data_IF_208986901133
#
_entry.id   IF_208986901133
#
_cell.length_a   1.000
_cell.length_b   1.000
_cell.length_c   1.000
_cell.angle_alpha   90.00
_cell.angle_beta   90.00
_cell.angle_gamma   90.00
#
_symmetry.space_group_name_H-M   'P 1'
#
loop_
_entity.id
_entity.type
_entity.pdbx_description
1 polymer ?
#
# COMPACT_ATOMS: atom_id res chain seq x y z
N UNK A 1 16.40 -21.72 -2.43
CA UNK A 1 15.75 -20.44 -1.66
C UNK A 1 17.11 -19.57 -1.14
N UNK A 2 18.54 -20.24 -0.78
CA UNK A 2 19.48 -19.26 -0.27
C UNK A 2 20.07 -18.68 -1.57
N UNK A 3 19.34 -18.27 -3.50
CA UNK A 3 19.95 -17.80 -4.20
C UNK A 3 19.11 -16.75 -4.39
N UNK A 4 17.85 -16.87 -3.77
CA UNK A 4 17.12 -15.57 -3.88
C UNK A 4 17.01 -14.43 -2.71
N UNK A 5 17.46 -15.24 -1.51
CA UNK A 5 17.83 -14.90 -0.09
C UNK A 5 18.66 -13.53 -0.79
N UNK A 6 19.93 -14.50 -1.69
CA UNK A 6 21.25 -13.22 -1.41
C UNK A 6 20.93 -12.37 -2.53
N UNK A 7 20.22 -12.50 -3.56
CA UNK A 7 19.55 -11.11 -4.41
C UNK A 7 19.18 -10.07 -3.70
N UNK A 8 18.24 -10.79 -2.42
CA UNK A 8 17.26 -9.29 -1.43
C UNK A 8 18.83 -8.72 -1.05
N UNK A 9 19.44 -9.06 -0.52
CA UNK A 9 20.63 -8.88 0.32
C UNK A 9 21.95 -7.85 -0.80
N UNK A 10 21.81 -8.24 -1.79
CA UNK A 10 22.70 -7.75 -2.96
C UNK A 10 21.98 -6.36 -3.72
N UNK A 11 20.66 -6.78 -3.68
CA UNK A 11 20.07 -5.39 -4.27
C UNK A 11 19.60 -4.38 -3.10
N UNK A 12 19.49 -4.70 -1.78
CA UNK A 12 19.36 -3.75 -0.68
C UNK A 12 20.59 -2.93 -0.78
N UNK A 13 21.74 -3.64 -0.94
CA UNK A 13 22.95 -2.80 -0.74
C UNK A 13 23.51 -2.28 -1.98
N UNK A 14 23.02 -2.52 -3.17
CA UNK A 14 23.41 -2.07 -4.66
C UNK A 14 22.13 -0.86 -4.25
N UNK A 15 21.08 -0.43 -3.90
CA UNK A 15 20.40 0.61 -3.53
C UNK A 15 21.10 1.97 -3.46
N UNK A 16 21.06 1.56 -2.31
CA UNK A 16 22.06 2.46 -1.45
C UNK A 16 23.40 2.94 -2.22
N UNK A 17 24.05 2.04 -2.75
CA UNK A 17 25.37 2.26 -3.88
C UNK A 17 24.47 3.07 -4.86
N UNK A 18 23.67 2.98 -5.28
CA UNK A 18 23.14 3.46 -6.95
C UNK A 18 22.43 4.97 -6.35
N UNK A 19 22.12 5.34 -4.88
CA UNK A 19 21.46 6.41 -4.36
C UNK A 19 22.91 7.23 -4.57
N UNK A 20 23.93 6.83 -4.03
CA UNK A 20 24.69 7.84 -3.78
C UNK A 20 25.75 7.86 -5.15
N UNK A 21 24.99 7.26 -6.34
CA UNK A 21 25.92 7.61 -7.96
C UNK A 21 25.08 8.67 -8.63
N UNK A 22 23.60 8.68 -8.33
CA UNK A 22 22.34 9.29 -9.26
C UNK A 22 22.14 10.57 -8.45
N UNK A 23 22.44 11.78 -8.43
CA UNK A 23 21.89 12.32 -7.88
C UNK A 23 20.00 12.91 -7.80
N UNK A 24 19.75 12.58 -8.93
CA UNK A 24 18.29 13.02 -8.98
C UNK A 24 17.39 12.01 -7.70
N UNK A 25 18.10 10.11 -7.51
CA UNK A 25 17.69 9.94 -6.27
C UNK A 25 18.06 10.58 -5.18
N UNK A 26 19.15 10.93 -4.77
CA UNK A 26 19.43 11.47 -3.87
C UNK A 26 18.38 12.67 -3.04
N UNK A 27 18.13 13.23 -3.98
CA UNK A 27 17.17 14.41 -3.79
C UNK A 27 15.39 13.62 -2.80
N UNK A 28 15.45 12.63 -3.71
CA UNK A 28 14.48 11.97 -2.60
C UNK A 28 14.77 11.39 -1.49
N UNK A 29 15.71 11.48 -1.08
CA UNK A 29 16.41 10.76 0.15
C UNK A 29 16.43 12.14 0.99
N UNK A 30 16.91 12.65 0.49
CA UNK A 30 17.32 14.05 1.41
C UNK A 30 15.89 15.14 1.37
N UNK A 31 14.81 14.70 0.73
CA UNK A 31 13.60 15.30 0.74
C UNK A 31 13.30 14.72 1.40
N UNK A 32 13.11 13.12 1.68
CA UNK A 32 12.67 12.30 3.04
C UNK A 32 13.06 12.56 4.15
N UNK A 33 14.41 12.54 4.16
CA UNK A 33 14.99 12.92 5.26
C UNK A 33 14.83 14.70 6.06
N UNK A 34 14.42 15.15 5.38
CA UNK A 34 14.19 16.68 5.43
C UNK A 34 12.64 16.54 6.14
N UNK A 35 12.16 15.82 5.25
CA UNK A 35 10.42 15.24 5.78
C UNK A 35 10.30 15.15 7.41
N UNK A 36 11.63 13.92 7.50
CA UNK A 36 11.74 13.33 9.02
C UNK A 36 11.87 14.42 9.82
N UNK A 37 13.00 15.07 9.54
CA UNK A 37 13.26 16.37 10.53
C UNK A 37 12.03 17.21 10.92
N UNK A 38 11.50 17.92 9.53
CA UNK A 38 10.48 18.45 9.63
C UNK A 38 8.93 18.01 10.59
N UNK A 39 8.93 16.50 10.85
CA UNK A 39 8.04 15.48 11.03
C UNK A 39 8.39 15.62 12.34
N UNK A 40 9.96 15.42 13.39
CA UNK A 40 10.13 15.90 14.64
C UNK A 40 9.91 17.10 15.69
N UNK A 41 10.38 18.33 14.30
CA UNK A 41 10.76 19.53 15.03
C UNK A 41 8.71 20.13 15.11
N UNK A 42 8.10 19.56 14.46
CA UNK A 42 6.82 19.82 14.48
C UNK A 42 6.20 19.08 15.71
N UNK A 43 6.43 17.87 15.85
CA UNK A 43 5.73 16.76 16.81
C UNK A 43 6.32 17.81 18.37
N UNK A 44 7.94 18.13 18.10
CA UNK A 44 8.10 18.73 19.27
C UNK A 44 7.63 20.34 19.69
N UNK A 45 7.27 20.56 18.41
CA UNK A 45 6.56 21.77 18.77
C UNK A 45 4.88 22.01 18.99
N UNK A 46 4.37 20.97 18.50
CA UNK A 46 2.84 20.56 18.94
C UNK A 46 2.98 20.34 20.57
N UNK A 47 4.17 20.29 21.14
CA UNK A 47 3.93 19.98 22.83
C UNK A 47 3.44 20.89 23.60
N UNK A 48 3.15 21.92 23.14
CA UNK A 48 3.20 23.43 23.56
C UNK A 48 1.26 23.97 23.34
N UNK A 49 0.67 23.14 23.62
CA UNK A 49 -0.76 23.33 24.12
C UNK A 49 -1.89 23.30 22.23
N UNK A 50 -2.22 22.56 22.14
CA UNK A 50 -3.43 22.89 20.98
C UNK A 50 -4.68 21.68 21.04
N UNK A 51 -6.23 21.86 20.81
CA UNK A 51 -7.09 21.23 20.44
C UNK A 51 -7.01 19.76 20.13
N UNK A 52 -7.34 18.61 20.76
CA UNK A 52 -7.42 16.96 19.86
C UNK A 52 -8.18 17.45 19.16
N UNK A 53 -7.64 16.93 18.11
CA UNK A 53 -8.92 16.33 16.98
C UNK A 53 -9.57 14.83 17.05
N UNK A 54 -10.67 15.26 16.97
CA UNK A 54 -11.49 13.95 17.01
C UNK A 54 -10.69 12.66 16.49
N UNK A 55 -11.31 11.63 17.46
CA UNK A 55 -10.61 10.16 16.72
C UNK A 55 -11.93 9.63 15.07
N UNK A 56 -11.83 10.67 14.70
CA UNK A 56 -13.15 10.56 13.72
C UNK A 56 -12.14 10.73 12.22
N UNK A 57 -11.85 11.57 12.14
CA UNK A 57 -11.07 12.14 11.63
C UNK A 57 -9.43 11.25 11.37
N UNK A 58 -8.90 10.67 12.11
CA UNK A 58 -7.77 9.82 12.01
C UNK A 58 -8.58 8.49 11.50
N UNK A 59 -9.89 8.16 11.45
CA UNK A 59 -10.23 6.85 10.93
C UNK A 59 -10.41 7.25 9.78
N UNK A 60 -11.02 8.49 9.26
CA UNK A 60 -11.52 8.81 7.76
C UNK A 60 -10.01 9.34 6.79
N UNK A 61 -8.83 9.51 7.36
CA UNK A 61 -7.81 9.35 7.30
C UNK A 61 -7.10 8.29 7.05
N UNK A 62 -7.06 7.26 7.75
CA UNK A 62 -6.76 6.15 7.61
C UNK A 62 -7.18 5.42 6.37
N UNK A 63 -8.63 5.50 6.40
CA UNK A 63 -9.73 4.49 5.06
C UNK A 63 -9.04 5.67 4.13
N UNK A 64 -9.19 6.94 3.84
CA UNK A 64 -8.77 7.65 2.90
C UNK A 64 -7.10 7.19 2.13
N UNK A 65 -6.19 7.00 2.85
CA UNK A 65 -4.96 6.35 2.59
C UNK A 65 -5.34 5.08 2.21
N UNK A 66 -5.93 4.09 2.25
CA UNK A 66 -6.16 2.83 2.33
C UNK A 66 -6.97 2.48 0.82
N UNK A 67 -8.24 3.30 0.86
CA UNK A 67 -8.78 3.77 -0.54
C UNK A 67 -7.46 4.09 -1.84
N UNK A 68 -6.68 5.23 -1.27
CA UNK A 68 -5.65 6.03 -2.26
C UNK A 68 -4.82 4.63 -3.08
N UNK A 69 -4.76 3.48 -1.89
CA UNK A 69 -3.29 2.72 -2.44
C UNK A 69 -4.01 1.29 -3.14
N UNK A 70 -5.54 1.17 -2.85
CA UNK A 70 -5.97 0.44 -3.25
C UNK A 70 -6.56 0.71 -4.48
N UNK A 71 -7.26 2.47 -5.10
CA UNK A 71 -7.45 2.58 -6.46
C UNK A 71 -5.90 2.77 -7.00
N UNK A 72 -5.01 3.03 -6.39
CA UNK A 72 -3.46 3.55 -7.73
C UNK A 72 -3.48 1.86 -7.85
N UNK A 73 -3.78 0.53 -7.37
CA UNK A 73 -3.60 -1.01 -7.57
C UNK A 73 -4.44 -1.37 -8.63
N UNK A 74 -5.51 -0.58 -8.57
CA UNK A 74 -6.43 -1.13 -9.61
C UNK A 74 -5.97 -0.52 -10.73
N UNK A 75 -5.87 1.21 -10.83
CA UNK A 75 -5.19 1.90 -12.34
C UNK A 75 -4.37 1.25 -12.87
N UNK A 76 -3.51 0.98 -12.02
CA UNK A 76 -2.11 0.15 -12.13
C UNK A 76 -1.56 -1.10 -12.36
N UNK A 77 -3.03 -1.87 -12.58
CA UNK A 77 -3.34 -3.51 -12.52
C UNK A 77 -3.02 -3.56 -13.97
N UNK A 78 -3.45 -2.80 -15.02
CA UNK A 78 -2.57 -3.18 -16.48
C UNK A 78 -1.27 -3.12 -16.95
N UNK A 79 -0.43 -2.50 -16.10
CA UNK A 79 1.07 -1.99 -15.96
C UNK A 79 1.49 -3.33 -15.34
N UNK A 80 2.83 -4.36 -15.95
CA UNK A 80 3.40 -4.78 -15.60
C UNK A 80 4.98 -3.99 -15.13
N UNK A 81 4.65 -2.61 -15.54
CA UNK A 81 5.79 -1.78 -15.54
C UNK A 81 6.27 -1.70 -13.72
N UNK A 82 7.93 -1.77 -13.67
CA UNK A 82 8.10 -1.84 -12.06
C UNK A 82 7.99 -3.35 -11.49
N UNK A 83 7.42 -3.65 -11.98
CA UNK A 83 7.25 -5.88 -11.01
C UNK A 83 8.72 -6.13 -11.20
N UNK A 84 9.41 -6.22 -12.15
CA UNK A 84 10.56 -6.60 -12.73
C UNK A 84 11.89 -5.77 -13.42
N UNK A 85 13.07 -5.44 -12.80
CA UNK A 85 14.16 -4.59 -13.33
C UNK A 85 14.54 -5.47 -14.13
N UNK A 86 15.84 -4.56 -15.52
CA UNK A 86 16.60 -5.66 -16.12
C UNK A 86 17.59 -6.62 -15.57
N UNK A 87 17.75 -5.59 -14.24
CA UNK A 87 18.66 -6.69 -13.64
C UNK A 87 17.96 -8.14 -13.17
N UNK A 88 16.79 -7.90 -12.78
CA UNK A 88 16.22 -8.84 -12.57
C UNK A 88 15.55 -9.92 -13.70
N UNK A 89 15.28 -9.40 -15.11
CA UNK A 89 15.16 -10.24 -16.05
C UNK A 89 16.69 -11.31 -16.29
N UNK A 90 17.92 -10.60 -16.62
CA UNK A 90 18.82 -11.50 -16.28
C UNK A 90 19.23 -12.40 -15.41
N UNK A 91 18.66 -12.32 -14.07
CA UNK A 91 18.79 -13.52 -13.25
C UNK A 91 17.65 -14.86 -13.25
N UNK A 92 16.42 -13.74 -12.97
CA UNK A 92 15.36 -14.54 -13.30
C UNK A 92 14.57 -15.45 -14.11
N UNK A 93 14.80 -14.67 -15.38
CA UNK A 93 13.91 -14.90 -16.50
C UNK A 93 14.85 -16.46 -17.50
N UNK A 94 15.95 -16.34 -16.70
CA UNK A 94 17.18 -17.31 -17.15
C UNK A 94 17.28 -18.36 -16.25
N UNK A 95 17.44 -18.10 -14.78
CA UNK A 95 17.10 -19.32 -13.68
C UNK A 95 16.09 -20.35 -14.12
N UNK A 96 16.62 -21.72 -14.16
CA UNK A 96 15.98 -22.95 -13.73
C UNK A 96 14.60 -22.49 -12.76
N UNK A 97 13.85 -21.19 -12.19
CA UNK A 97 12.88 -21.28 -11.44
C UNK A 97 11.80 -21.16 -11.86
N UNK A 98 10.69 -21.90 -11.47
CA UNK A 98 9.47 -21.56 -11.88
C UNK A 98 8.86 -20.41 -12.04
N UNK A 99 8.07 -19.65 -13.01
CA UNK A 99 7.46 -18.40 -12.93
C UNK A 99 6.27 -17.85 -11.92
N UNK A 100 6.04 -18.66 -10.95
CA UNK A 100 5.25 -18.65 -9.91
C UNK A 100 5.63 -18.16 -8.65
N UNK A 101 7.13 -18.63 -8.84
CA UNK A 101 8.77 -18.01 -7.42
C UNK A 101 8.75 -16.83 -8.13
N UNK A 102 9.29 -16.36 -9.09
CA UNK A 102 9.50 -15.08 -9.47
C UNK A 102 8.38 -13.88 -9.67
N UNK A 103 7.28 -14.34 -9.34
CA UNK A 103 5.71 -13.41 -9.12
C UNK A 103 5.97 -13.04 -7.60
N UNK A 104 6.09 -14.40 -6.80
CA UNK A 104 6.22 -14.22 -4.99
C UNK A 104 7.48 -13.61 -4.76
N UNK A 105 8.83 -13.41 -5.23
CA UNK A 105 9.59 -12.68 -5.62
C UNK A 105 9.12 -10.73 -5.77
N UNK A 106 8.80 -10.94 -6.73
CA UNK A 106 7.95 -9.47 -6.92
C UNK A 106 6.60 -8.70 -6.15
N UNK A 107 6.38 -9.86 -5.57
CA UNK A 107 5.24 -9.41 -4.02
C UNK A 107 6.42 -8.57 -3.13
N UNK A 108 7.29 -9.50 -2.60
CA UNK A 108 8.31 -9.36 -1.47
C UNK A 108 9.17 -8.01 -1.96
N UNK A 109 9.48 -7.63 -3.43
CA UNK A 109 10.03 -6.54 -3.24
C UNK A 109 9.06 -5.49 -3.33
N UNK A 110 7.92 -5.35 -4.16
CA UNK A 110 6.86 -4.54 -3.73
C UNK A 110 6.95 -4.01 -2.37
N UNK A 111 6.79 -5.08 -1.53
CA UNK A 111 6.44 -4.68 0.23
C UNK A 111 7.71 -4.24 0.27
N UNK A 112 8.82 -4.38 0.00
CA UNK A 112 10.23 -4.02 0.82
C UNK A 112 10.16 -1.93 0.33
N UNK A 113 9.73 -2.03 -0.64
CA UNK A 113 9.25 -0.30 -0.91
C UNK A 113 8.39 0.07 0.07
N UNK A 114 7.20 -0.37 0.34
CA UNK A 114 6.28 -0.14 1.48
C UNK A 114 6.76 0.06 3.21
N UNK A 115 7.63 -0.94 3.16
CA UNK A 115 8.46 -1.06 4.50
C UNK A 115 9.10 1.01 4.99
N UNK A 116 9.21 1.18 3.83
CA UNK A 116 9.69 3.05 3.54
C UNK A 116 8.61 3.56 4.65
N UNK A 117 7.28 3.45 3.75
CA UNK A 117 6.27 4.24 4.19
C UNK A 117 5.84 3.91 5.53
N UNK A 118 5.63 2.60 6.43
CA UNK A 118 6.02 2.15 7.81
C UNK A 118 6.87 3.00 8.59
N UNK A 119 7.98 3.20 7.96
CA UNK A 119 9.07 4.12 8.68
C UNK A 119 8.90 5.34 9.02
N UNK A 120 7.87 6.33 8.30
CA UNK A 120 7.87 7.13 8.07
C UNK A 120 6.51 7.60 9.17
N UNK A 121 5.76 6.92 9.08
CA UNK A 121 4.48 6.74 10.35
C UNK A 121 5.20 6.21 11.16
N UNK A 122 6.50 5.41 11.74
CA UNK A 122 6.52 5.25 13.11
C UNK A 122 7.70 6.44 13.65
N UNK A 123 7.90 7.12 12.64
CA UNK A 123 8.59 8.56 12.88
C UNK A 123 7.65 9.58 13.69
N UNK A 124 6.31 9.63 12.98
CA UNK A 124 5.25 10.32 13.02
C UNK A 124 4.73 9.82 14.08
N UNK A 125 4.56 8.61 14.97
CA UNK A 125 3.85 8.29 16.14
C UNK A 125 3.68 9.32 17.49
N UNK A 126 5.10 9.61 18.29
CA UNK A 126 4.76 10.80 18.75
C UNK A 126 3.93 12.31 18.85
N UNK A 127 3.74 12.34 17.09
CA UNK A 127 2.87 13.62 16.92
C UNK A 127 1.42 13.33 16.91
N UNK A 128 1.05 11.95 15.98
CA UNK A 128 -0.29 10.84 16.07
C UNK A 128 -0.88 10.99 17.62
N UNK A 129 -0.23 10.19 18.52
CA UNK A 129 -0.76 10.31 19.79
C UNK A 129 -1.23 11.32 20.51
N UNK A 130 -0.45 12.05 20.30
CA UNK A 130 -0.49 13.85 20.76
C UNK A 130 -1.97 14.71 20.30
N UNK A 131 -1.89 14.65 18.80
CA UNK A 131 -3.18 14.96 18.46
C UNK A 131 -4.18 14.45 18.52
N UNK A 132 -4.46 13.43 18.61
CA UNK A 132 -5.81 12.46 19.17
C UNK A 132 -6.10 11.89 20.30
N UNK A 133 -4.55 11.89 21.13
CA UNK A 133 -4.88 11.63 22.50
C UNK A 133 -5.05 10.26 22.83
N UNK A 134 -4.45 9.53 21.53
CA UNK A 134 -4.35 8.15 21.33
C UNK A 134 -3.59 7.32 22.54
N UNK A 135 -4.89 5.93 23.05
CA UNK A 135 -4.00 4.99 23.63
C UNK A 135 -3.18 4.23 23.27
N UNK A 136 -1.74 3.85 23.61
CA UNK A 136 -1.06 2.89 23.16
C UNK A 136 -1.78 2.05 22.29
N UNK A 137 -3.22 0.65 22.84
CA UNK A 137 -3.70 0.43 21.81
C UNK A 137 -3.95 0.68 20.76
N UNK A 138 -4.30 2.12 20.35
CA UNK A 138 -4.68 2.52 19.06
C UNK A 138 -3.96 3.49 18.05
N UNK A 139 -2.38 2.75 18.91
CA UNK A 139 -0.88 3.35 17.84
C UNK A 139 -1.02 2.40 17.33
N UNK A 140 -0.84 0.88 17.81
CA UNK A 140 -0.86 -0.57 17.56
C UNK A 140 -1.68 -1.02 16.13
N UNK A 141 -2.81 -0.52 16.78
CA UNK A 141 -3.93 -1.15 15.19
C UNK A 141 -3.80 -0.37 14.34
N UNK A 142 -3.25 1.14 13.92
CA UNK A 142 -2.96 1.89 12.81
C UNK A 142 -2.08 1.32 11.96
N UNK A 143 -0.82 0.94 13.24
CA UNK A 143 0.09 0.36 12.52
C UNK A 143 -0.40 -1.12 11.88
N UNK A 144 -0.67 -2.12 12.57
CA UNK A 144 -1.17 -3.04 11.77
C UNK A 144 -2.22 -2.89 10.92
N UNK A 145 -3.01 -1.98 10.83
CA UNK A 145 -3.97 -1.46 9.89
C UNK A 145 -3.02 -1.49 8.64
N UNK A 146 -2.38 0.05 8.71
CA UNK A 146 -1.43 -0.06 7.30
C UNK A 146 -0.69 -0.97 6.81
N UNK A 147 0.15 -1.76 7.77
CA UNK A 147 0.99 -3.00 7.24
C UNK A 147 -0.13 -3.58 6.65
N UNK A 148 -0.95 -4.49 7.05
CA UNK A 148 -1.86 -5.12 6.40
C UNK A 148 -2.43 -4.51 5.04
N UNK A 149 -2.65 -3.17 5.17
CA UNK A 149 -3.18 -2.32 3.93
C UNK A 149 -1.79 -2.50 2.92
N UNK A 150 -0.88 -2.84 3.39
CA UNK A 150 0.62 -2.26 2.17
C UNK A 150 0.80 -3.48 1.67
N UNK A 151 0.33 -5.08 2.72
CA UNK A 151 1.11 -6.20 2.49
C UNK A 151 -0.60 -7.07 1.01
N UNK A 152 -1.72 -6.47 1.33
CA UNK A 152 -2.66 -6.99 0.85
C UNK A 152 -2.59 -5.93 -0.57
N UNK A 153 -2.01 -5.03 -0.51
CA UNK A 153 -2.69 -4.12 -1.74
C UNK A 153 -1.05 -4.56 -3.04
N UNK A 154 0.02 -5.16 -2.16
CA UNK A 154 1.22 -6.03 -3.15
C UNK A 154 0.48 -6.99 -3.53
N UNK A 155 -0.11 -7.36 -3.18
CA UNK A 155 -0.96 -8.76 -3.36
C UNK A 155 -1.71 -9.13 -4.45
N UNK A 156 -2.96 -7.92 -4.24
CA UNK A 156 -3.36 -7.59 -5.09
C UNK A 156 -3.09 -7.19 -6.39
N UNK A 157 -2.27 -5.88 -5.90
CA UNK A 157 -1.39 -5.94 -7.33
C UNK A 157 -1.19 -7.20 -8.33
N UNK A 158 -0.02 -7.64 -7.84
CA UNK A 158 0.32 -9.15 -8.33
C UNK A 158 -0.36 -10.01 -8.94
N UNK A 159 -1.58 -10.04 -8.27
CA UNK A 159 -2.57 -11.11 -8.99
C UNK A 159 -3.27 -10.16 -10.26
N UNK A 160 -3.39 -9.31 -10.05
CA UNK A 160 -4.07 -8.43 -11.15
C UNK A 160 -3.70 -8.35 -12.32
N UNK A 161 -2.15 -7.93 -12.16
CA UNK A 161 -0.65 -8.58 -13.47
C UNK A 161 -1.32 -9.57 -14.21
N UNK A 162 -0.83 -10.95 -13.03
CA UNK A 162 -0.66 -11.90 -13.45
C UNK A 162 -2.21 -12.68 -14.33
N UNK A 163 -3.24 -12.02 -13.74
CA UNK A 163 -4.89 -12.38 -14.44
C UNK A 163 -4.85 -11.71 -15.59
N UNK A 164 -4.44 -10.26 -15.80
CA UNK A 164 -4.33 -9.09 -16.83
C UNK A 164 -3.59 -9.96 -17.63
N UNK A 165 -2.37 -10.25 -17.52
CA UNK A 165 -1.58 -10.80 -18.33
C UNK A 165 -1.90 -11.87 -19.22
N UNK A 166 -2.27 -12.71 -18.48
CA UNK A 166 -3.23 -14.11 -18.87
C UNK A 166 -4.51 -13.95 -19.89
N UNK A 167 -5.41 -13.09 -19.41
CA UNK A 167 -6.55 -12.47 -19.71
C UNK A 167 -6.75 -11.25 -19.98
N UNK A 168 -6.37 -10.65 -21.09
CA UNK A 168 -6.46 -9.20 -21.87
C UNK A 168 -8.01 -8.59 -21.52
N UNK A 169 -8.90 -9.12 -20.99
CA UNK A 169 -10.24 -8.30 -20.92
C UNK A 169 -10.14 -8.21 -19.81
N UNK A 170 -9.36 -8.74 -18.66
CA UNK A 170 -9.77 -8.46 -17.16
C UNK A 170 -8.86 -7.45 -16.98
N UNK A 171 -8.06 -6.40 -18.05
CA UNK A 171 -7.58 -5.40 -17.77
C UNK A 171 -8.41 -4.25 -17.59
N UNK A 172 -9.47 -4.48 -18.98
CA UNK A 172 -10.27 -3.30 -19.49
C UNK A 172 -11.29 -3.43 -18.56
N UNK A 173 -11.65 -4.84 -17.70
CA UNK A 173 -12.65 -4.65 -16.76
C UNK A 173 -12.34 -4.26 -15.34
N UNK A 174 -11.02 -4.28 -14.96
CA UNK A 174 -10.26 -3.86 -13.42
C UNK A 174 -10.30 -2.74 -13.92
N UNK A 175 -10.08 -1.63 -14.67
CA UNK A 175 -10.25 -0.55 -14.93
C UNK A 175 -11.48 0.54 -14.91
N UNK A 176 -12.58 -0.45 -15.58
CA UNK A 176 -13.67 -0.18 -15.48
C UNK A 176 -14.48 -0.06 -14.20
N UNK A 177 -14.38 -1.09 -13.05
CA UNK A 177 -14.16 -1.19 -11.81
C UNK A 177 -13.87 0.28 -11.01
N UNK A 178 -12.35 0.52 -11.43
CA UNK A 178 -11.51 1.62 -10.71
C UNK A 178 -12.46 2.86 -10.76
N UNK A 179 -12.64 2.98 -12.04
CA UNK A 179 -13.32 4.08 -12.73
C UNK A 179 -15.00 4.24 -11.89
N UNK A 180 -16.36 3.19 -11.80
CA UNK A 180 -17.38 3.00 -11.05
C UNK A 180 -16.86 3.22 -9.71
N UNK A 181 -15.65 2.66 -9.41
CA UNK A 181 -15.62 2.82 -7.57
C UNK A 181 -15.34 4.41 -7.30
N UNK A 182 -14.43 4.48 -8.03
CA UNK A 182 -14.28 6.31 -7.86
C UNK A 182 -15.02 7.63 -8.63
N UNK A 183 -15.94 6.90 -9.16
CA UNK A 183 -17.62 7.98 -9.52
C UNK A 183 -18.56 7.95 -7.98
N UNK A 184 -18.52 6.44 -7.46
CA UNK A 184 -19.53 6.13 -6.53
C UNK A 184 -18.54 7.36 -5.68
N UNK A 185 -16.95 7.50 -4.86
CA UNK A 185 -16.83 7.67 -4.30
C UNK A 185 -16.87 9.19 -4.42
N UNK A 186 -16.76 9.90 -5.54
CA UNK A 186 -17.12 11.46 -5.67
C UNK A 186 -18.53 11.92 -5.64
N UNK A 187 -19.31 11.24 -6.20
CA UNK A 187 -21.08 10.99 -5.50
C UNK A 187 -21.21 11.48 -4.51
N UNK A 188 -20.77 10.13 -3.40
CA UNK A 188 -21.12 10.14 -2.27
C UNK A 188 -19.89 11.10 -1.20
N UNK A 189 -18.81 11.87 -1.92
CA UNK A 189 -18.23 13.55 -1.32
C UNK A 189 -19.41 14.43 -1.52
N UNK A 190 -20.24 14.28 -2.94
CA UNK A 190 -21.06 15.29 -3.07
C UNK A 190 -21.57 15.75 -2.33
N UNK A 191 -22.45 14.83 -1.85
CA UNK A 191 -23.46 14.30 -1.51
C UNK A 191 -23.93 14.33 0.26
N UNK A 192 -22.36 14.77 0.68
CA UNK A 192 -22.07 14.51 2.11
C UNK A 192 -22.16 16.02 2.08
N UNK A 193 -20.92 17.05 0.89
CA UNK A 193 -21.16 18.07 0.98
C UNK A 193 -22.36 18.99 1.26
N UNK A 194 -23.29 18.91 -0.25
CA UNK A 194 -24.51 19.36 0.27
C UNK A 194 -25.40 19.18 1.42
N UNK A 195 -25.12 18.17 1.95
CA UNK A 195 -25.51 17.59 3.56
C UNK A 195 -24.83 18.85 4.34
N UNK A 196 -23.92 18.84 4.41
CA UNK A 196 -23.07 19.44 5.56
C UNK A 196 -22.53 20.79 5.62
N UNK A 197 -22.56 21.28 4.61
CA UNK A 197 -22.19 22.69 3.96
C UNK A 197 -20.36 22.65 4.29
N UNK A 198 -19.49 21.55 4.66
CA UNK A 198 -18.00 22.14 5.08
C UNK A 198 -17.56 20.98 4.65
N UNK A 199 -16.56 21.03 4.04
CA UNK A 199 -15.65 20.49 3.18
C UNK A 199 -15.02 19.02 4.34
N UNK A 200 -14.69 19.54 5.60
CA UNK A 200 -13.76 19.06 6.53
C UNK A 200 -15.08 17.83 7.52
N UNK A 201 -16.33 18.15 7.32
CA UNK A 201 -17.57 16.92 7.82
C UNK A 201 -17.74 16.26 6.30
N UNK A 202 -18.00 16.44 5.75
CA UNK A 202 -18.05 15.88 4.09
C UNK A 202 -16.91 15.08 4.04
N UNK A 203 -15.74 15.25 3.91
CA UNK A 203 -14.67 14.45 4.51
C UNK A 203 -15.00 13.69 4.93
N UNK A 204 -15.24 13.64 6.73
CA UNK A 204 -15.42 12.63 7.21
C UNK A 204 -16.60 11.95 7.51
N UNK A 205 -18.00 12.34 6.69
CA UNK A 205 -18.94 11.46 6.44
C UNK A 205 -18.49 10.62 5.46
N UNK A 206 -17.94 10.48 4.25
CA UNK A 206 -17.74 10.07 3.00
C UNK A 206 -16.72 9.00 3.69
N UNK A 207 -15.81 9.15 4.36
CA UNK A 207 -14.74 7.75 4.92
C UNK A 207 -14.88 7.75 6.01
N UNK A 208 -15.72 7.41 6.56
CA UNK A 208 -15.80 7.20 7.85
C UNK A 208 -17.88 6.40 7.68
N UNK A 209 -18.34 6.14 6.16
CA UNK A 209 -19.39 5.59 6.06
C UNK A 209 -19.49 4.53 6.28
N UNK A 210 -20.57 3.75 6.14
CA UNK A 210 -20.90 2.78 6.82
C UNK A 210 -20.73 1.83 5.49
N UNK A 211 -20.85 2.02 4.11
CA UNK A 211 -20.75 1.19 2.91
C UNK A 211 -19.27 0.80 3.04
N UNK A 212 -18.34 1.50 3.47
CA UNK A 212 -16.96 1.10 2.95
C UNK A 212 -16.80 0.04 4.07
N UNK A 213 -17.61 -0.05 5.07
CA UNK A 213 -17.17 -1.07 6.26
C UNK A 213 -17.52 -2.60 5.69
N UNK A 214 -18.33 -2.81 4.11
CA UNK A 214 -18.53 -3.95 3.84
C UNK A 214 -17.33 -4.37 2.61
N UNK A 215 -17.06 -3.39 2.16
CA UNK A 215 -15.94 -3.66 1.20
C UNK A 215 -14.39 -4.47 1.88
N UNK A 216 -14.23 -5.53 1.06
CA UNK A 216 -13.18 -6.42 1.65
C UNK A 216 -11.99 -6.09 1.60
N UNK A 217 -11.13 -5.98 2.73
CA UNK A 217 -9.79 -5.62 2.86
C UNK A 217 -9.63 -4.13 3.15
N UNK A 218 -10.86 -3.26 2.78
CA UNK A 218 -11.07 -2.17 3.26
C UNK A 218 -11.59 -1.85 4.36
N UNK A 219 -12.96 -2.45 4.59
CA UNK A 219 -13.89 -2.56 5.40
C UNK A 219 -13.21 -3.14 6.70
N UNK A 220 -12.18 -4.38 6.76
CA UNK A 220 -11.37 -5.30 7.87
C UNK A 220 -10.21 -4.19 8.13
N UNK A 221 -9.89 -3.63 7.50
CA UNK A 221 -8.56 -2.04 7.98
C UNK A 221 -9.33 -1.37 8.45
N UNK A 222 -10.24 -0.35 8.23
CA UNK A 222 -10.91 0.08 9.06
C UNK A 222 -11.62 -0.23 10.62
N UNK A 223 -11.98 -1.37 10.12
CA UNK A 223 -12.59 -2.11 11.71
C UNK A 223 -11.34 -2.57 12.73
N UNK A 224 -10.28 -2.46 12.37
CA UNK A 224 -8.56 -2.90 13.15
C UNK A 224 -8.53 -1.53 13.61
N UNK A 225 -8.63 -0.33 13.09
CA UNK A 225 -8.39 0.99 13.15
C UNK A 225 -9.39 1.50 14.18
N UNK A 226 -10.96 1.38 13.90
CA UNK A 226 -11.70 1.31 14.73
C UNK A 226 -11.82 1.10 15.93
N UNK A 227 -11.87 -0.35 16.20
CA UNK A 227 -10.95 -1.06 17.46
C UNK A 227 -10.07 -0.69 18.29
N UNK A 228 -9.19 -0.11 17.16
CA UNK A 228 -8.07 0.49 18.48
C UNK A 228 -8.01 1.85 19.05
N UNK A 229 -9.51 2.28 18.29
CA UNK A 229 -10.13 3.48 18.87
C UNK A 229 -10.96 3.33 20.35
N UNK A 230 -11.98 2.53 20.25
CA UNK A 230 -13.01 2.36 21.48
C UNK A 230 -12.41 1.47 22.47
N UNK A 231 -11.38 0.55 21.83
CA UNK A 231 -11.14 -0.34 22.85
C UNK A 231 -10.76 -2.09 22.47
N UNK A 232 -9.99 -2.77 22.46
CA UNK A 232 -9.76 -4.23 22.61
C UNK A 232 -10.97 -5.00 22.42
N UNK A 233 -11.15 -5.22 20.73
CA UNK A 233 -12.41 -5.92 20.38
C UNK A 233 -11.61 -7.42 19.93
N UNK A 234 -12.71 -8.29 20.34
CA UNK A 234 -12.22 -9.70 19.69
C UNK A 234 -12.71 -9.27 18.02
N UNK A 235 -13.09 -9.03 17.90
CA UNK A 235 -13.31 -8.46 15.79
C UNK A 235 -12.17 -7.93 15.27
N UNK A 236 -11.15 -7.62 16.17
CA UNK A 236 -9.63 -7.19 15.26
C UNK A 236 -8.82 -8.67 15.45
N UNK A 237 -8.85 -9.83 15.81
CA UNK A 237 -8.46 -10.94 15.80
C UNK A 237 -9.40 -11.69 14.22
N UNK A 238 -10.20 -11.32 14.33
CA UNK A 238 -11.24 -11.90 12.89
C UNK A 238 -10.79 -11.48 11.94
N UNK A 239 -10.21 -10.05 11.98
CA UNK A 239 -10.40 -9.37 10.68
C UNK A 239 -8.80 -9.38 10.17
N UNK A 240 -7.62 -9.80 11.03
CA UNK A 240 -6.36 -10.10 11.11
C UNK A 240 -6.19 -11.48 10.52
N UNK A 241 -6.91 -12.16 11.18
CA UNK A 241 -7.01 -13.62 10.11
C UNK A 241 -7.78 -14.08 9.01
N UNK A 242 -8.89 -13.19 8.35
CA UNK A 242 -9.18 -12.86 7.29
C UNK A 242 -8.49 -12.27 6.21
N UNK A 243 -7.29 -11.56 6.64
CA UNK A 243 -6.39 -10.66 5.80
C UNK A 243 -5.29 -11.83 5.45
N UNK A 244 -4.74 -12.93 6.42
CA UNK A 244 -4.32 -13.79 6.60
C UNK A 244 -4.26 -14.76 5.43
N UNK A 245 -5.53 -14.87 5.77
CA UNK A 245 -6.72 -15.79 5.03
C UNK A 245 -6.30 -15.59 3.23
N UNK A 246 -6.87 -14.00 3.18
CA UNK A 246 -7.08 -13.84 1.87
C UNK A 246 -5.70 -13.55 1.39
N UNK A 247 -4.82 -13.39 1.80
CA UNK A 247 -3.13 -13.54 1.19
C UNK A 247 -2.43 -15.06 1.17
N UNK A 248 -3.10 -16.14 1.76
CA UNK A 248 -2.64 -17.28 1.60
C UNK A 248 -3.49 -17.78 -0.23
N UNK A 249 -4.95 -17.31 -0.06
CA UNK A 249 -5.35 -17.48 -1.06
C UNK A 249 -5.02 -16.96 -2.25
N UNK A 250 -4.36 -15.66 -2.19
CA UNK A 250 -3.65 -15.34 -3.50
C UNK A 250 -2.71 -15.97 -3.76
N UNK A 251 -2.13 -15.92 -2.71
CA UNK A 251 -0.30 -17.04 -3.25
C UNK A 251 -0.44 -18.54 -3.82
N UNK A 252 -1.99 -19.18 -3.06
CA UNK A 252 -2.43 -20.37 -3.28
C UNK A 252 -2.97 -20.62 -5.01
N UNK A 253 -3.39 -19.17 -5.13
CA UNK A 253 -4.14 -19.20 -6.89
C UNK A 253 -2.94 -18.45 -7.49
N UNK A 254 -2.22 -18.09 -7.32
CA UNK A 254 -1.02 -18.05 -8.70
C UNK A 254 -0.08 -19.27 -8.54
N UNK A 255 0.32 -19.80 -8.01
CA UNK A 255 0.74 -20.82 -7.90
C UNK A 255 0.10 -21.95 -8.89
N UNK A 256 -1.69 -22.33 -8.64
CA UNK A 256 -2.25 -22.96 -9.66
C UNK A 256 -2.22 -22.51 -10.72
N UNK A 257 -2.00 -21.46 -11.09
CA UNK A 257 -1.86 -20.39 -12.61
C UNK A 257 -0.60 -21.00 -13.12
N UNK A 258 -0.52 -21.73 -14.36
CA UNK A 258 0.13 -21.87 -15.47
C UNK A 258 0.36 -20.79 -15.72
N UNK A 259 1.44 -19.84 -15.19
CA UNK A 259 2.14 -18.26 -15.81
C UNK A 259 3.25 -18.76 -16.19
N UNK A 260 3.53 -18.31 -17.75
CA UNK A 260 4.62 -18.67 -18.77
C UNK A 260 5.41 -17.41 -18.41
N UNK A 261 6.98 -16.97 -18.14
CA UNK A 261 7.25 -15.93 -18.48
C UNK A 261 6.93 -15.50 -19.84
N UNK A 262 6.12 -13.89 -20.40
CA UNK A 262 6.20 -13.82 -21.71
C UNK A 262 7.41 -12.88 -22.14
N UNK A 263 7.57 -12.47 -23.40
CA UNK A 263 8.63 -11.57 -23.70
C UNK A 263 7.87 -10.53 -23.72
N UNK A 264 6.72 -10.04 -23.41
CA UNK A 264 6.04 -8.78 -22.43
C UNK A 264 6.39 -8.07 -21.12
N UNK A 265 6.78 -9.48 -20.59
CA UNK A 265 7.15 -9.11 -19.18
C UNK A 265 8.97 -8.05 -19.27
N UNK A 266 9.62 -9.16 -19.93
CA UNK A 266 11.01 -8.50 -20.37
C UNK A 266 10.88 -7.25 -20.87
N UNK A 267 10.11 -6.87 -21.98
CA UNK A 267 10.13 -5.28 -22.68
C UNK A 267 9.75 -4.54 -21.59
N UNK A 268 8.14 -4.46 -20.75
CA UNK A 268 8.13 -4.12 -19.77
C UNK A 268 8.99 -3.66 -18.74
N UNK A 269 10.19 -4.34 -18.51
CA UNK A 269 11.41 -4.46 -17.62
C UNK A 269 12.27 -3.59 -18.19
N UNK A 270 12.17 -3.24 -19.36
CA UNK A 270 13.23 -2.51 -20.12
C UNK A 270 12.88 -1.30 -20.21
N UNK A 271 11.87 -1.43 -20.74
CA UNK A 271 10.92 0.20 -20.94
C UNK A 271 10.75 0.66 -19.08
N UNK A 272 11.21 0.29 -18.24
CA UNK A 272 11.26 1.00 -16.87
C UNK A 272 12.19 1.25 -16.62
N UNK A 273 13.18 0.73 -17.35
CA UNK A 273 14.54 1.00 -16.73
C UNK A 273 15.02 1.76 -17.93
N UNK A 274 14.62 2.51 -19.20
CA UNK A 274 14.67 3.44 -19.69
C UNK A 274 14.35 4.41 -19.39
N UNK A 275 13.01 4.49 -18.67
CA UNK A 275 12.34 5.87 -18.02
C UNK A 275 12.57 6.44 -16.78
N UNK A 276 13.73 5.48 -16.27
CA UNK A 276 14.65 5.75 -15.08
C UNK A 276 16.03 6.36 -15.24
N UNK A 277 16.19 6.15 -16.17
CA UNK A 277 17.82 7.21 -17.01
C UNK A 277 17.19 8.24 -17.30
#
# INVERSE_FOLDING_TARGET
MKPLLYIHYRSFINFFKDMVKKPLKLLGVIFYVGLLVFAIIGGLKSATGGDYKSPEILLAITSGVCIFFYGLTLFGSGSSKGLFRKSDVNFVFTSPIKPQKAIVYACIKNMAQLLIFVIMIAFNSATLVRFFNLKDTGLINIYVSIIFCLISTSAVSVLLISLNTKYPMLDKITKYIAYILGAALVIQFGFSYFSTNSLYEAFINTFNSNVLYYVPLLGWNMQIVKGGLVGFEVNIIIFIGAFLLFIAVIIYTINRMNLEYTEEMVQKAEEFEEALE
#
